data_IF_035934560843
#
_entry.id   IF_035934560843
#
_cell.length_a   1.000
_cell.length_b   1.000
_cell.length_c   1.000
_cell.angle_alpha   90.00
_cell.angle_beta   90.00
_cell.angle_gamma   90.00
#
_symmetry.space_group_name_H-M   'P 1'
#
loop_
_entity.id
_entity.type
_entity.pdbx_description
1 polymer ?
#
# COMPACT_ATOMS: atom_id res chain seq x y z
N UNK A 1 3.04 -59.91 -82.24
CA UNK A 1 2.21 -59.89 -81.39
C UNK A 1 2.47 -58.96 -80.10
N UNK A 2 2.81 -58.15 -79.65
CA UNK A 2 3.09 -57.72 -78.44
C UNK A 2 1.80 -56.88 -78.30
N UNK A 3 1.21 -56.98 -77.00
CA UNK A 3 0.45 -56.40 -76.58
C UNK A 3 1.10 -55.58 -74.95
N UNK A 4 0.89 -54.26 -75.61
CA UNK A 4 1.19 -53.24 -74.03
C UNK A 4 0.05 -53.51 -73.48
N UNK A 5 0.47 -53.58 -72.03
CA UNK A 5 -0.64 -53.16 -70.70
C UNK A 5 -0.03 -51.79 -70.33
N UNK A 6 -1.35 -51.25 -70.70
CA UNK A 6 -0.90 -49.63 -69.71
C UNK A 6 -1.40 -49.33 -68.52
N UNK A 7 -0.49 -49.02 -67.78
CA UNK A 7 -0.53 -48.98 -66.08
C UNK A 7 -1.02 -48.00 -65.59
N UNK A 8 -2.66 -47.63 -65.21
CA UNK A 8 -2.22 -46.46 -65.00
C UNK A 8 -2.41 -45.82 -63.30
N UNK A 9 -1.44 -45.34 -63.10
CA UNK A 9 -0.70 -45.02 -61.31
C UNK A 9 -1.91 -43.65 -61.07
N UNK A 10 -2.81 -43.86 -60.19
CA UNK A 10 -3.39 -43.19 -59.34
C UNK A 10 -2.64 -42.33 -58.28
N UNK A 11 -2.21 -41.59 -58.76
CA UNK A 11 -1.53 -40.24 -58.12
C UNK A 11 -2.30 -39.66 -56.36
N UNK A 12 -2.80 -40.24 -55.37
CA UNK A 12 -3.42 -39.49 -54.59
C UNK A 12 -2.85 -38.03 -53.73
N UNK A 13 -3.36 -37.59 -54.25
CA UNK A 13 -3.07 -36.16 -53.54
C UNK A 13 -3.58 -35.94 -52.16
N UNK A 14 -2.61 -36.28 -51.10
CA UNK A 14 -2.62 -35.80 -50.01
C UNK A 14 -2.90 -34.28 -49.77
N UNK A 15 -3.71 -34.23 -49.49
CA UNK A 15 -3.88 -32.38 -48.78
C UNK A 15 -3.64 -32.49 -47.43
N UNK A 16 -2.51 -31.74 -46.51
CA UNK A 16 -2.32 -31.62 -45.54
C UNK A 16 -3.28 -30.88 -44.78
N UNK A 17 -4.01 -31.84 -43.85
CA UNK A 17 -5.03 -30.96 -43.54
C UNK A 17 -4.28 -29.72 -42.07
N UNK A 18 -4.56 -28.91 -42.52
CA UNK A 18 -4.06 -27.28 -41.69
C UNK A 18 -4.94 -27.69 -40.40
N UNK A 19 -5.00 -28.62 -39.67
CA UNK A 19 -5.72 -28.44 -38.44
C UNK A 19 -4.92 -27.35 -37.33
N UNK A 20 -4.99 -25.86 -38.18
CA UNK A 20 -4.50 -24.57 -36.81
C UNK A 20 -5.40 -24.80 -35.58
N UNK A 21 -4.65 -25.03 -34.35
CA UNK A 21 -4.98 -24.78 -33.15
C UNK A 21 -5.41 -23.37 -32.87
N UNK A 22 -6.53 -23.27 -32.94
CA UNK A 22 -7.15 -22.04 -32.53
C UNK A 22 -6.39 -21.39 -31.07
N UNK A 23 -5.50 -21.48 -30.54
CA UNK A 23 -5.27 -21.24 -29.70
C UNK A 23 -6.24 -19.86 -28.96
N UNK A 24 -7.17 -20.31 -27.85
CA UNK A 24 -8.33 -19.30 -27.47
C UNK A 24 -7.56 -18.13 -27.03
N UNK A 25 -7.70 -17.04 -27.57
CA UNK A 25 -7.25 -15.83 -27.06
C UNK A 25 -7.75 -15.38 -25.48
N UNK A 26 -6.68 -15.83 -25.11
CA UNK A 26 -7.06 -14.93 -23.24
C UNK A 26 -8.09 -13.88 -23.34
N UNK A 27 -8.98 -13.68 -22.69
CA UNK A 27 -10.16 -12.81 -22.82
C UNK A 27 -9.58 -11.79 -22.28
N UNK A 28 -9.63 -10.82 -22.59
CA UNK A 28 -9.25 -8.97 -22.01
C UNK A 28 -10.09 -9.10 -20.54
N UNK A 29 -9.61 -8.79 -19.88
CA UNK A 29 -9.96 -8.94 -18.54
C UNK A 29 -9.49 -7.93 -17.13
N UNK A 30 -10.30 -7.80 -16.52
CA UNK A 30 -9.33 -7.06 -15.30
C UNK A 30 -8.97 -8.14 -14.49
N UNK A 31 -7.45 -8.45 -14.02
CA UNK A 31 -7.16 -9.46 -13.65
C UNK A 31 -6.77 -9.55 -11.76
N UNK A 32 -5.92 -7.89 -11.41
CA UNK A 32 -6.26 -7.73 -10.04
C UNK A 32 -6.82 -6.09 -9.50
N UNK A 33 -7.19 -6.10 -8.70
CA UNK A 33 -7.97 -4.73 -8.29
C UNK A 33 -9.61 -4.85 -8.49
N UNK A 34 -10.09 -3.44 -8.64
CA UNK A 34 -9.72 -1.86 -8.12
C UNK A 34 -9.56 -2.16 -6.82
N UNK A 35 -8.60 -1.31 -6.43
CA UNK A 35 -8.06 -1.11 -5.03
C UNK A 35 -7.98 0.84 -4.84
N UNK A 36 -7.97 0.83 -3.88
CA UNK A 36 -8.23 2.85 -3.54
C UNK A 36 -6.85 2.71 -3.03
N UNK A 37 -6.43 3.79 -2.82
CA UNK A 37 -4.86 4.15 -2.01
C UNK A 37 -4.96 6.00 -2.36
N UNK A 38 -4.14 6.36 -1.36
CA UNK A 38 -3.93 7.91 -1.43
C UNK A 38 -5.53 8.84 -1.18
N UNK A 39 -6.58 7.92 -0.57
CA UNK A 39 -7.82 8.81 -0.21
C UNK A 39 -7.57 9.96 0.76
N UNK A 40 -7.84 11.40 0.19
CA UNK A 40 -8.19 12.03 0.97
C UNK A 40 -9.60 12.70 0.89
N UNK A 41 -10.00 14.09 1.66
CA UNK A 41 -11.22 14.97 1.40
C UNK A 41 -11.46 15.22 -0.44
N UNK A 42 -10.63 14.85 -0.69
CA UNK A 42 -10.43 15.59 -2.14
C UNK A 42 -10.72 14.76 -3.22
N UNK A 43 -10.09 13.61 -3.56
CA UNK A 43 -9.40 12.65 -4.19
C UNK A 43 -8.78 11.61 -3.59
N UNK A 44 -9.05 10.29 -4.68
CA UNK A 44 -8.59 9.24 -4.49
C UNK A 44 -7.39 9.11 -5.38
N UNK A 45 -7.07 7.61 -5.29
CA UNK A 45 -6.41 7.36 -6.35
C UNK A 45 -6.89 5.34 -6.95
N UNK A 46 -7.49 5.09 -7.86
CA UNK A 46 -7.68 3.77 -8.36
C UNK A 46 -6.70 2.81 -8.98
N UNK A 47 -6.25 2.15 -8.24
CA UNK A 47 -5.46 1.00 -9.27
C UNK A 47 -6.32 0.00 -9.93
N UNK A 48 -5.32 -0.58 -10.15
CA UNK A 48 -6.01 -2.13 -10.74
C UNK A 48 -5.16 -2.85 -12.25
N UNK A 49 -4.99 -3.86 -12.63
CA UNK A 49 -4.58 -4.47 -13.72
C UNK A 49 -5.39 -4.70 -15.13
N UNK A 50 -4.73 -5.19 -16.21
CA UNK A 50 -5.54 -6.11 -17.10
C UNK A 50 -4.75 -6.57 -17.70
N UNK A 51 -5.33 -7.90 -18.15
CA UNK A 51 -4.85 -9.13 -18.56
C UNK A 51 -4.19 -9.00 -19.60
N UNK A 52 -4.04 -7.83 -20.67
CA UNK A 52 -3.24 -7.51 -21.93
C UNK A 52 -3.00 -6.08 -21.93
N UNK A 53 -2.51 -5.28 -22.62
CA UNK A 53 -2.30 -3.91 -22.97
C UNK A 53 -3.02 -3.02 -23.16
N UNK A 54 -3.74 -2.07 -22.47
CA UNK A 54 -5.13 -1.39 -22.36
C UNK A 54 -5.21 0.27 -22.59
N UNK A 55 -6.04 0.86 -22.50
CA UNK A 55 -6.45 2.36 -23.11
C UNK A 55 -7.62 2.62 -21.71
N UNK A 56 -6.92 2.75 -20.52
CA UNK A 56 -7.74 2.42 -19.52
C UNK A 56 -7.91 3.77 -18.92
N UNK A 57 -9.47 3.57 -18.30
CA UNK A 57 -9.95 5.02 -17.15
C UNK A 57 -11.13 4.69 -16.53
N UNK A 58 -11.57 5.70 -15.46
CA UNK A 58 -12.44 5.41 -14.08
C UNK A 58 -13.49 6.20 -14.46
N UNK A 59 -15.02 5.84 -14.65
CA UNK A 59 -16.20 6.62 -14.56
C UNK A 59 -16.57 6.37 -13.31
N UNK A 60 -16.91 8.30 -12.85
CA UNK A 60 -16.54 8.25 -11.42
C UNK A 60 -18.73 9.14 -11.83
N UNK A 61 -19.20 9.38 -10.43
CA UNK A 61 -20.25 9.97 -9.64
C UNK A 61 -20.77 10.05 -8.37
N UNK A 62 -21.04 11.25 -8.32
CA UNK A 62 -21.35 11.30 -6.85
C UNK A 62 -22.50 10.02 -6.81
N UNK A 63 -22.95 9.31 -5.94
CA UNK A 63 -23.92 8.43 -5.38
C UNK A 63 -25.34 9.15 -5.36
N UNK A 64 -25.76 8.14 -6.35
CA UNK A 64 -27.24 8.41 -7.30
C UNK A 64 -27.23 9.78 -8.35
N UNK A 65 -26.05 10.22 -8.42
CA UNK A 65 -26.70 11.20 -9.93
C UNK A 65 -25.94 10.07 -11.10
N UNK A 66 -27.09 10.90 -12.35
CA UNK A 66 -26.69 10.43 -13.58
C UNK A 66 -25.79 10.93 -14.41
N UNK A 67 -25.16 12.10 -13.61
CA UNK A 67 -23.87 12.76 -14.09
C UNK A 67 -22.63 12.00 -13.74
N UNK A 68 -21.92 11.35 -14.99
CA UNK A 68 -21.11 10.61 -15.07
C UNK A 68 -19.69 11.42 -15.50
N UNK A 69 -18.42 10.91 -14.89
CA UNK A 69 -17.17 11.65 -15.29
C UNK A 69 -16.10 10.95 -16.05
N UNK A 70 -15.25 10.92 -16.69
CA UNK A 70 -14.61 9.98 -17.00
C UNK A 70 -13.26 10.68 -16.84
N UNK A 71 -12.47 10.04 -16.17
CA UNK A 71 -11.23 10.33 -15.34
C UNK A 71 -9.89 9.56 -16.15
N UNK A 72 -8.67 9.76 -16.59
CA UNK A 72 -7.58 9.24 -17.22
C UNK A 72 -6.23 10.08 -16.69
N UNK A 73 -5.75 9.38 -16.43
CA UNK A 73 -4.34 9.80 -16.27
C UNK A 73 -3.24 10.40 -17.36
N UNK A 74 -2.79 11.35 -17.49
CA UNK A 74 -2.23 11.85 -18.27
C UNK A 74 -0.98 12.95 -17.81
N UNK A 75 0.08 12.86 -18.67
CA UNK A 75 1.56 13.77 -18.40
C UNK A 75 1.88 13.96 -19.74
N UNK A 76 2.21 15.06 -19.49
CA UNK A 76 3.08 16.02 -20.67
C UNK A 76 1.80 16.23 -22.03
N UNK A 77 0.55 16.11 -21.24
CA UNK A 77 -0.71 16.25 -22.62
C UNK A 77 -0.55 14.52 -23.59
N UNK A 78 -0.28 13.31 -22.98
CA UNK A 78 -0.65 12.23 -23.33
C UNK A 78 -1.00 11.40 -22.18
N UNK A 79 -2.23 11.20 -22.42
CA UNK A 79 -2.75 9.72 -21.80
C UNK A 79 -1.88 8.64 -21.78
N UNK A 80 -1.69 8.23 -20.12
CA UNK A 80 -1.12 7.02 -20.28
C UNK A 80 -2.21 5.62 -21.06
N UNK A 81 -1.36 4.95 -21.56
CA UNK A 81 -2.00 3.82 -22.53
C UNK A 81 -0.67 2.78 -22.76
N UNK A 82 -1.21 1.58 -23.59
CA UNK A 82 -0.34 0.66 -23.65
C UNK A 82 0.05 0.07 -22.64
N UNK A 83 -0.27 -0.10 -21.32
CA UNK A 83 -0.26 -0.30 -19.88
C UNK A 83 -1.24 -1.48 -19.82
N UNK A 84 -0.17 -2.75 -18.75
CA UNK A 84 -1.15 -3.95 -18.53
C UNK A 84 -1.47 -2.88 -16.49
N UNK A 85 -0.66 -2.54 -15.80
CA UNK A 85 -0.61 -1.63 -14.25
C UNK A 85 -1.35 -0.57 -14.44
N UNK A 86 -2.43 -0.02 -14.32
CA UNK A 86 -3.05 1.57 -14.24
C UNK A 86 -3.30 2.10 -12.56
N UNK A 87 -2.91 3.67 -12.73
CA UNK A 87 -3.08 3.90 -11.22
C UNK A 87 -3.76 5.17 -11.38
N UNK A 88 -5.14 5.68 -11.59
CA UNK A 88 -5.83 7.27 -12.01
C UNK A 88 -6.09 7.45 -11.24
N UNK A 89 -5.05 9.25 -10.59
CA UNK A 89 -5.89 10.02 -9.31
C UNK A 89 -6.97 10.22 -10.26
N UNK A 90 -7.92 11.00 -9.43
CA UNK A 90 -9.23 11.35 -9.46
C UNK A 90 -9.45 12.83 -8.08
N UNK A 91 -9.00 13.77 -8.69
CA UNK A 91 -9.01 15.01 -7.92
C UNK A 91 -10.84 16.00 -7.89
N UNK A 92 -10.48 16.93 -6.89
CA UNK A 92 -11.62 17.87 -6.99
C UNK A 92 -12.97 17.08 -6.40
N UNK A 93 -13.02 16.08 -5.80
CA UNK A 93 -13.97 15.28 -5.22
C UNK A 93 -14.43 16.63 -3.89
N UNK A 94 -15.41 16.09 -3.78
CA UNK A 94 -16.17 16.71 -2.13
C UNK A 94 -15.88 16.21 -0.95
N UNK A 95 -15.24 16.89 0.14
CA UNK A 95 -15.33 16.38 0.91
C UNK A 95 -16.45 15.40 1.56
N UNK A 96 -16.62 14.62 2.30
CA UNK A 96 -17.36 13.83 2.76
C UNK A 96 -18.67 13.01 2.62
N UNK A 97 -18.20 12.94 0.79
CA UNK A 97 -19.41 12.40 0.02
C UNK A 97 -19.32 11.12 -0.11
N UNK A 98 -20.27 10.81 -0.37
CA UNK A 98 -20.06 8.92 -1.22
C UNK A 98 -20.30 9.37 -3.18
N UNK A 99 -19.18 7.92 -3.48
CA UNK A 99 -18.80 8.19 -5.02
C UNK A 99 -19.30 7.09 -5.31
N UNK A 100 -19.86 6.91 -6.67
CA UNK A 100 -19.62 5.32 -7.03
C UNK A 100 -18.59 5.48 -8.70
N UNK A 101 -17.73 3.99 -8.72
CA UNK A 101 -16.94 4.40 -9.64
C UNK A 101 -16.57 3.02 -10.00
N UNK A 102 -16.72 3.08 -11.59
CA UNK A 102 -16.18 1.74 -12.33
C UNK A 102 -14.84 2.17 -13.39
N UNK A 103 -14.27 0.49 -13.54
CA UNK A 103 -13.17 0.86 -14.71
C UNK A 103 -13.77 0.80 -16.03
N UNK A 104 -12.97 1.12 -16.83
CA UNK A 104 -13.23 0.93 -18.39
C UNK A 104 -12.36 0.86 -19.10
N UNK A 105 -12.21 -0.26 -19.85
CA UNK A 105 -10.82 -0.23 -20.68
C UNK A 105 -11.00 -1.10 -21.95
N UNK A 106 -10.26 -0.62 -22.81
CA UNK A 106 -10.16 -0.77 -24.55
C UNK A 106 -9.12 -1.58 -24.58
N UNK A 107 -8.48 -2.70 -24.99
CA UNK A 107 -7.47 -3.61 -25.07
C UNK A 107 -6.61 -2.76 -26.15
N UNK A 108 -5.52 -2.88 -26.18
CA UNK A 108 -4.51 -1.93 -27.50
C UNK A 108 -3.92 -3.45 -27.73
N UNK A 109 -4.38 -3.49 -29.32
CA UNK A 109 -3.92 -4.91 -29.91
C UNK A 109 -2.68 -4.03 -31.31
N UNK A 110 -2.85 -3.09 -31.55
CA UNK A 110 -1.73 -2.08 -32.03
C UNK A 110 -1.24 -0.61 -31.54
N UNK A 111 -0.17 -0.46 -31.55
CA UNK A 111 0.30 1.01 -31.37
C UNK A 111 1.66 1.84 -31.90
N UNK A 112 1.21 2.02 -33.26
CA UNK A 112 2.12 2.44 -34.35
C UNK A 112 2.06 3.95 -34.60
N UNK A 113 2.91 4.76 -34.70
CA UNK A 113 3.07 6.02 -34.96
C UNK A 113 1.94 6.28 -35.62
N UNK A 114 1.20 5.83 -36.57
CA UNK A 114 0.16 6.60 -37.34
C UNK A 114 -1.25 5.65 -37.53
N UNK A 115 -0.68 4.75 -36.51
CA UNK A 115 -2.07 3.42 -36.44
C UNK A 115 -2.28 2.84 -35.13
N UNK A 116 -3.35 3.39 -34.70
CA UNK A 116 -4.02 2.85 -33.23
C UNK A 116 -4.87 1.80 -33.65
N UNK A 117 -5.14 0.50 -33.00
CA UNK A 117 -6.30 -0.34 -33.28
C UNK A 117 -6.23 -1.15 -31.36
N UNK A 118 -8.14 -0.74 -31.65
CA UNK A 118 -8.36 -1.08 -30.48
C UNK A 118 -9.49 -2.65 -30.49
N UNK A 119 -9.04 -3.17 -29.56
CA UNK A 119 -9.47 -5.07 -29.43
C UNK A 119 -10.98 -4.41 -28.52
N UNK A 120 -10.94 -5.76 -27.57
CA UNK A 120 -12.58 -5.93 -26.77
C UNK A 120 -12.35 -4.51 -25.66
N UNK A 121 -13.63 -4.15 -25.46
CA UNK A 121 -14.05 -3.24 -24.52
C UNK A 121 -14.48 -3.85 -23.16
N UNK A 122 -14.00 -3.56 -22.22
CA UNK A 122 -14.38 -4.01 -20.55
C UNK A 122 -15.17 -3.32 -19.83
N UNK A 123 -15.68 -3.11 -18.92
CA UNK A 123 -16.39 -2.84 -17.64
C UNK A 123 -16.61 -3.00 -16.73
N UNK A 124 -15.97 -3.26 -15.53
CA UNK A 124 -15.94 -3.52 -14.56
C UNK A 124 -17.72 -3.05 -13.66
N UNK A 125 -18.12 -3.96 -12.77
CA UNK A 125 -19.12 -3.74 -11.90
C UNK A 125 -19.34 -1.78 -11.27
N UNK A 126 -19.76 -1.45 -10.87
CA UNK A 126 -19.58 0.13 -10.59
C UNK A 126 -19.58 -0.39 -8.33
N UNK A 127 -18.57 -0.03 -8.14
CA UNK A 127 -18.01 -0.04 -6.52
C UNK A 127 -18.19 1.54 -5.84
N UNK A 128 -18.66 1.50 -4.45
CA UNK A 128 -18.48 3.51 -4.25
C UNK A 128 -17.82 3.52 -2.90
N UNK A 129 -16.88 4.11 -2.39
CA UNK A 129 -16.42 4.65 -1.73
C UNK A 129 -17.43 6.17 -1.30
N UNK A 130 -16.32 6.51 0.52
CA UNK A 130 -16.69 7.64 0.45
C UNK A 130 -15.18 8.77 0.55
N UNK A 131 -15.37 9.71 0.60
CA UNK A 131 -14.09 10.74 0.76
C UNK A 131 -13.49 11.03 2.48
N UNK A 132 -12.78 11.40 2.78
CA UNK A 132 -13.10 11.82 4.25
C UNK A 132 -13.80 12.81 4.54
N UNK A 133 -14.05 12.84 6.14
CA UNK A 133 -14.32 14.05 6.70
C UNK A 133 -13.77 14.99 7.39
N UNK A 134 -13.28 16.08 6.72
CA UNK A 134 -12.12 17.14 7.44
C UNK A 134 -13.02 17.82 8.87
N UNK A 135 -14.26 17.55 8.99
CA UNK A 135 -14.64 17.87 10.39
C UNK A 135 -14.84 16.59 11.36
N UNK A 136 -14.30 15.49 10.58
CA UNK A 136 -14.83 14.14 11.54
C UNK A 136 -13.99 14.49 12.96
N UNK A 137 -14.88 13.95 14.18
CA UNK A 137 -14.47 14.52 15.60
C UNK A 137 -13.61 12.96 16.27
N UNK A 138 -14.09 11.99 15.21
CA UNK A 138 -13.12 10.22 15.18
C UNK A 138 -12.80 10.16 13.93
N UNK A 139 -12.35 8.92 14.50
CA UNK A 139 -11.90 8.00 13.23
C UNK A 139 -11.31 6.76 13.72
N UNK A 140 -11.58 5.61 13.28
CA UNK A 140 -11.62 4.11 13.27
C UNK A 140 -10.39 4.10 12.10
N UNK A 141 -9.33 3.36 12.42
CA UNK A 141 -8.82 2.34 11.48
C UNK A 141 -7.88 0.96 11.70
N UNK A 142 -7.35 0.30 11.07
CA UNK A 142 -6.96 -0.87 11.37
C UNK A 142 -5.47 -1.10 10.94
N UNK A 143 -4.75 -1.55 11.98
CA UNK A 143 -2.91 -1.64 11.32
C UNK A 143 -3.10 -2.85 11.93
N UNK A 144 -2.26 -3.67 10.35
CA UNK A 144 -1.44 -4.96 10.03
C UNK A 144 -0.70 -5.13 9.72
N UNK A 145 0.38 -5.81 10.51
CA UNK A 145 1.70 -5.57 10.34
C UNK A 145 2.83 -7.11 9.93
N UNK A 146 3.85 -7.27 9.42
CA UNK A 146 4.84 -8.23 9.38
C UNK A 146 4.10 -9.56 8.47
N UNK A 147 3.35 -9.59 7.56
CA UNK A 147 2.70 -10.74 6.82
C UNK A 147 3.52 -11.80 6.21
N UNK A 148 4.60 -11.51 5.63
CA UNK A 148 5.96 -11.89 4.82
C UNK A 148 5.26 -12.75 3.74
N UNK A 149 4.22 -12.68 2.76
CA UNK A 149 3.74 -13.00 1.54
C UNK A 149 2.80 -14.19 2.50
N UNK A 150 2.28 -14.07 3.61
CA UNK A 150 1.44 -15.20 4.07
C UNK A 150 -0.25 -14.50 4.04
N UNK A 151 -0.50 -14.70 2.52
CA UNK A 151 -1.92 -14.15 2.23
C UNK A 151 -3.19 -15.02 2.98
N UNK A 152 -2.73 -15.75 3.88
CA UNK A 152 -3.65 -16.31 4.86
C UNK A 152 -3.76 -16.00 5.66
N UNK A 153 -2.78 -15.68 6.45
CA UNK A 153 -2.42 -14.63 7.66
C UNK A 153 -2.80 -13.10 7.78
N UNK A 154 -2.93 -12.36 6.04
CA UNK A 154 -3.18 -11.54 5.95
C UNK A 154 -5.18 -11.03 6.10
N UNK A 155 -5.46 -12.71 5.43
CA UNK A 155 -7.18 -12.42 5.52
C UNK A 155 -7.63 -12.65 6.87
N UNK A 156 -6.75 -13.61 7.75
CA UNK A 156 -7.04 -13.72 9.25
C UNK A 156 -6.84 -12.69 10.27
N UNK A 157 -6.03 -11.76 9.62
CA UNK A 157 -5.78 -10.99 10.72
C UNK A 157 -7.07 -9.35 10.11
N UNK A 158 -7.22 -9.57 9.22
CA UNK A 158 -8.83 -8.83 8.57
C UNK A 158 -9.67 -9.15 9.52
N UNK A 159 -9.77 -10.37 8.95
CA UNK A 159 -11.46 -10.78 9.78
C UNK A 159 -11.50 -10.82 11.24
N UNK A 160 -10.60 -10.66 11.57
CA UNK A 160 -10.78 -9.98 13.30
C UNK A 160 -10.53 -8.80 13.93
N UNK A 161 -11.06 -7.71 12.49
CA UNK A 161 -10.93 -6.58 12.59
C UNK A 161 -12.39 -5.90 12.35
N UNK A 162 -13.18 -4.75 13.16
CA UNK A 162 -14.77 -4.62 12.47
C UNK A 162 -14.49 -3.75 11.24
N UNK A 163 -14.02 -3.92 10.16
CA UNK A 163 -13.91 -3.64 8.73
C UNK A 163 -15.00 -2.66 8.44
N UNK A 164 -15.97 -2.90 8.75
CA UNK A 164 -17.03 -2.05 7.96
C UNK A 164 -16.57 -0.58 8.57
N UNK A 165 -16.72 -0.95 10.52
CA UNK A 165 -16.29 0.72 11.17
C UNK A 165 -15.22 1.27 11.09
N UNK A 166 -14.15 0.84 10.10
CA UNK A 166 -12.69 1.65 9.55
C UNK A 166 -12.74 2.32 8.73
N UNK A 167 -12.43 3.37 8.88
CA UNK A 167 -12.07 4.19 7.30
C UNK A 167 -10.85 3.96 6.26
N UNK A 168 -10.19 2.98 7.07
CA UNK A 168 -8.93 2.53 6.05
C UNK A 168 -8.02 2.05 6.93
N UNK A 169 -7.35 1.43 6.26
CA UNK A 169 -6.26 0.16 6.73
C UNK A 169 -4.85 0.38 6.51
N UNK A 170 -3.90 0.73 7.43
CA UNK A 170 -2.40 0.47 7.65
C UNK A 170 -1.77 -0.35 7.66
N UNK A 171 -0.94 -1.00 6.71
CA UNK A 171 0.02 -1.48 6.57
C UNK A 171 1.55 -1.40 6.91
N UNK A 172 1.57 -1.99 8.36
CA UNK A 172 2.81 -1.25 8.94
C UNK A 172 4.11 -2.16 8.49
N UNK A 173 4.22 -2.32 7.38
CA UNK A 173 6.09 -2.80 7.01
C UNK A 173 6.09 -4.56 7.04
N UNK A 174 6.68 -5.00 6.54
CA UNK A 174 7.17 -6.48 6.44
C UNK A 174 6.12 -7.50 5.85
N UNK A 175 5.05 -6.76 4.72
CA UNK A 175 3.97 -7.27 4.24
C UNK A 175 4.82 -8.67 3.43
N UNK A 176 5.74 -8.13 2.58
CA UNK A 176 6.20 -8.85 1.91
C UNK A 176 7.89 -9.11 2.27
N UNK A 177 8.02 -10.41 2.45
CA UNK A 177 9.21 -10.68 2.50
C UNK A 177 10.58 -10.51 2.16
N UNK A 178 10.38 -10.17 0.44
CA UNK A 178 11.09 -9.10 -0.16
C UNK A 178 10.70 -9.10 -1.93
N UNK A 179 11.15 -8.54 -2.64
CA UNK A 179 10.48 -8.46 -4.18
C UNK A 179 11.13 -8.73 -5.16
N UNK A 180 10.91 -9.99 -5.18
CA UNK A 180 11.68 -10.78 -6.47
C UNK A 180 11.03 -11.13 -7.65
N UNK A 181 9.56 -11.18 -8.00
CA UNK A 181 8.69 -11.79 -8.79
C UNK A 181 7.44 -11.02 -8.96
N UNK A 182 7.29 -10.51 -10.16
CA UNK A 182 6.29 -9.48 -10.76
C UNK A 182 4.96 -10.27 -9.84
N UNK A 183 4.45 -9.76 -9.46
CA UNK A 183 2.74 -9.68 -9.26
C UNK A 183 2.66 -9.99 -7.86
N UNK A 184 3.67 -10.29 -7.47
CA UNK A 184 4.48 -10.62 -5.62
C UNK A 184 2.95 -9.41 -4.88
N UNK A 185 3.22 -8.58 -4.95
CA UNK A 185 2.38 -7.56 -3.82
C UNK A 185 0.49 -8.03 -4.32
N UNK A 186 0.29 -8.54 -5.35
CA UNK A 186 -1.21 -9.18 -5.32
C UNK A 186 -1.08 -10.29 -4.89
N UNK A 187 -0.48 -11.47 -5.18
CA UNK A 187 -0.49 -12.40 -4.21
C UNK A 187 0.00 -12.62 -2.79
N UNK A 188 0.74 -12.00 -2.31
CA UNK A 188 0.87 -11.21 -0.71
C UNK A 188 -0.67 -10.56 0.21
N UNK A 189 -0.90 -9.99 -0.57
CA UNK A 189 -2.11 -8.88 0.08
C UNK A 189 -2.89 -8.26 -0.57
N UNK A 190 -2.47 -7.57 -1.74
CA UNK A 190 -3.57 -6.77 -2.63
C UNK A 190 -5.00 -7.42 -2.62
N UNK A 191 -4.64 -8.89 -3.42
CA UNK A 191 -5.96 -9.74 -3.68
C UNK A 191 -6.77 -9.95 -2.44
N UNK A 192 -6.31 -10.45 -1.24
CA UNK A 192 -6.77 -10.53 0.25
C UNK A 192 -7.30 -9.03 0.11
N UNK A 193 -7.09 -7.98 0.16
CA UNK A 193 -7.44 -6.61 0.73
C UNK A 193 -8.40 -6.04 -0.40
N UNK A 194 -8.29 -6.80 -1.72
CA UNK A 194 -9.66 -6.71 -2.79
C UNK A 194 -10.69 -6.97 -2.73
N UNK A 195 -10.70 -8.41 -1.83
CA UNK A 195 -11.80 -9.31 -1.81
C UNK A 195 -12.49 -8.78 -0.16
N UNK A 196 -11.81 -8.03 0.35
CA UNK A 196 -12.29 -7.87 1.53
C UNK A 196 -12.98 -6.28 1.89
N UNK A 197 -11.97 -5.06 1.72
CA UNK A 197 -12.56 -4.09 1.82
C UNK A 197 -12.30 -2.73 0.81
N UNK A 198 -10.44 -3.54 -0.03
CA UNK A 198 -9.98 -2.15 -0.80
C UNK A 198 -10.83 -1.50 -2.06
N UNK A 199 -11.58 -1.93 -2.54
CA UNK A 199 -12.73 -1.89 -3.84
C UNK A 199 -13.28 -0.48 -2.83
N UNK A 200 -13.75 -0.25 -1.32
CA UNK A 200 -14.34 0.48 -1.31
C UNK A 200 -13.78 1.18 -0.06
N UNK A 201 -12.74 0.95 0.49
CA UNK A 201 -12.01 1.70 1.57
C UNK A 201 -10.56 1.74 1.30
N UNK A 202 -10.10 2.59 1.68
CA UNK A 202 -8.42 2.73 1.07
C UNK A 202 -7.82 1.86 2.62
N UNK A 203 -6.09 1.78 1.37
CA UNK A 203 -5.16 1.17 2.58
C UNK A 203 -3.91 1.92 2.23
N UNK A 204 -3.28 2.14 2.74
CA UNK A 204 -1.41 2.36 2.72
C UNK A 204 -0.59 1.55 3.44
N UNK A 205 0.54 1.87 3.22
CA UNK A 205 1.54 0.89 3.14
C UNK A 205 3.10 1.85 4.24
N UNK A 206 2.99 1.74 5.07
CA UNK A 206 4.18 2.15 5.78
C UNK A 206 5.59 0.68 5.32
N UNK A 207 6.04 1.30 4.37
CA UNK A 207 7.19 0.49 3.99
C UNK A 207 8.20 -0.01 5.40
N UNK A 208 8.24 -1.26 4.85
CA UNK A 208 9.10 -2.02 6.46
C UNK A 208 10.46 -2.13 5.32
N UNK A 209 11.54 -3.24 6.11
CA UNK A 209 13.30 -3.25 5.47
C UNK A 209 12.63 -4.47 4.59
N UNK A 210 11.88 -5.33 4.78
CA UNK A 210 11.80 -6.25 3.60
C UNK A 210 11.23 -6.06 2.73
N UNK A 211 10.61 -4.84 2.16
CA UNK A 211 10.21 -4.18 1.00
C UNK A 211 11.11 -3.76 0.57
N UNK A 212 12.31 -3.24 0.86
CA UNK A 212 13.28 -2.99 0.29
C UNK A 212 14.58 -3.61 -0.30
N UNK A 213 14.03 -4.92 -0.25
CA UNK A 213 15.21 -6.19 -0.50
C UNK A 213 14.30 -6.45 -2.05
N UNK A 214 15.09 -7.67 -2.78
CA UNK A 214 15.08 -8.15 -4.16
C UNK A 214 15.05 -6.95 -5.49
N UNK A 215 15.31 -7.77 -6.57
CA UNK A 215 16.21 -7.05 -7.88
C UNK A 215 14.61 -5.96 -8.08
N UNK A 216 13.67 -6.28 -7.85
CA UNK A 216 12.02 -5.74 -8.27
C UNK A 216 11.69 -4.72 -7.01
N UNK A 217 12.44 -4.35 -5.77
CA UNK A 217 12.20 -3.50 -5.21
C UNK A 217 12.03 -2.29 -5.13
N UNK A 218 12.75 -1.82 -6.31
CA UNK A 218 12.37 -0.62 -6.97
C UNK A 218 11.41 0.03 -7.38
N UNK A 219 10.42 -1.13 -8.03
CA UNK A 219 9.13 -1.14 -8.60
C UNK A 219 8.51 -1.15 -8.05
N UNK A 220 8.21 -1.14 -6.57
CA UNK A 220 7.60 -1.58 -5.66
C UNK A 220 6.55 -0.28 -5.49
N UNK A 221 6.95 0.79 -5.71
CA UNK A 221 6.22 2.44 -5.97
C UNK A 221 5.25 1.97 -7.22
N UNK A 222 5.31 1.11 -7.97
CA UNK A 222 4.40 0.54 -9.11
C UNK A 222 2.65 0.50 -8.41
N UNK A 223 2.77 0.06 -7.23
CA UNK A 223 1.57 -1.05 -6.72
C UNK A 223 1.40 0.14 -5.30
N UNK A 224 2.02 0.57 -4.87
CA UNK A 224 1.96 1.19 -3.53
C UNK A 224 2.25 2.89 -3.90
N UNK A 225 0.51 3.58 -4.10
CA UNK A 225 0.20 4.74 -3.87
C UNK A 225 -0.28 5.75 -2.92
N UNK A 226 0.46 5.37 -1.65
CA UNK A 226 0.01 6.15 -0.13
C UNK A 226 0.27 7.51 -0.18
N UNK A 227 0.78 8.67 -1.03
CA UNK A 227 0.51 10.10 -1.33
C UNK A 227 0.50 10.63 -2.63
N UNK A 228 -0.13 11.30 -3.50
CA UNK A 228 -0.15 11.94 -4.45
C UNK A 228 1.17 12.00 -5.35
N UNK A 229 2.53 12.16 -4.12
CA UNK A 229 3.63 12.89 -4.71
C UNK A 229 4.51 11.52 -4.87
N UNK A 230 3.80 10.16 -4.75
CA UNK A 230 4.87 9.21 -5.05
C UNK A 230 6.04 8.97 -3.77
N UNK A 231 5.66 9.49 -2.77
CA UNK A 231 6.66 8.76 -1.55
C UNK A 231 6.39 7.80 -0.41
N UNK A 232 6.95 7.27 0.01
CA UNK A 232 6.36 6.52 1.12
C UNK A 232 6.19 6.57 2.31
N UNK A 233 6.65 7.89 2.64
CA UNK A 233 6.31 8.70 3.88
C UNK A 233 5.04 9.61 3.46
N UNK A 234 4.41 10.36 4.19
CA UNK A 234 3.30 10.90 4.47
C UNK A 234 2.51 11.20 5.19
N UNK A 235 1.00 12.13 5.63
CA UNK A 235 0.10 12.37 6.75
C UNK A 235 -0.81 11.99 6.23
N UNK A 236 -1.53 11.53 6.83
CA UNK A 236 -3.47 11.82 7.11
C UNK A 236 -3.90 12.26 7.62
N UNK A 237 -5.09 13.03 7.33
CA UNK A 237 -5.87 13.92 8.08
C UNK A 237 -7.20 13.41 7.87
N UNK A 238 -7.97 13.13 9.44
CA UNK A 238 -9.16 12.75 9.62
C UNK A 238 -9.78 14.18 10.66
N UNK A 239 -10.19 14.54 9.84
CA UNK A 239 -11.02 16.21 10.65
C UNK A 239 -9.91 16.50 11.74
N UNK A 240 -9.66 15.86 13.09
CA UNK A 240 -9.01 16.10 14.18
C UNK A 240 -7.95 15.59 14.23
N UNK A 241 -7.68 14.42 13.98
CA UNK A 241 -6.53 13.30 13.95
C UNK A 241 -5.51 13.36 13.03
N UNK A 242 -4.42 13.43 12.89
CA UNK A 242 -2.94 13.66 12.05
C UNK A 242 -2.05 12.32 12.13
N UNK A 243 -2.10 11.04 11.14
CA UNK A 243 -1.48 10.08 11.32
C UNK A 243 -0.46 9.86 10.23
N UNK A 244 1.15 10.44 10.93
CA UNK A 244 2.29 10.55 9.99
C UNK A 244 2.56 9.14 9.79
N UNK A 245 3.25 8.82 8.43
CA UNK A 245 3.59 7.18 8.22
C UNK A 245 4.97 7.96 8.03
N UNK A 246 6.29 7.16 8.50
CA UNK A 246 7.51 7.33 8.35
C UNK A 246 8.15 6.15 7.69
N UNK A 247 9.23 6.27 7.29
CA UNK A 247 9.77 5.27 6.15
C UNK A 247 11.02 4.87 7.16
N UNK A 248 10.78 3.37 7.76
CA UNK A 248 12.42 3.05 8.29
C UNK A 248 13.33 3.08 7.27
N UNK A 249 13.35 2.29 6.06
CA UNK A 249 14.28 2.02 5.34
C UNK A 249 14.77 0.25 5.81
N UNK A 250 15.92 0.34 5.76
CA UNK A 250 16.72 -0.76 6.76
C UNK A 250 16.99 -0.86 7.79
N UNK A 251 17.05 -1.95 8.51
CA UNK A 251 18.07 -2.17 9.63
C UNK A 251 19.47 -1.87 10.39
N UNK A 252 19.90 -2.12 8.66
CA UNK A 252 21.72 -2.25 8.98
C UNK A 252 21.93 -0.33 8.55
N UNK A 253 23.52 -0.11 8.44
CA UNK A 253 24.13 0.71 7.91
C UNK A 253 24.30 0.49 6.54
N UNK A 254 24.54 1.45 5.78
CA UNK A 254 24.63 1.71 4.16
C UNK A 254 25.70 0.93 3.89
N UNK A 255 26.94 0.52 4.20
CA UNK A 255 28.20 0.21 4.28
C UNK A 255 27.83 -1.20 4.19
N UNK A 256 26.84 -1.48 4.82
CA UNK A 256 26.76 -3.52 5.35
C UNK A 256 26.59 -4.26 4.30
N UNK A 257 27.62 -4.89 4.06
CA UNK A 257 28.00 -6.03 3.08
C UNK A 257 26.89 -6.46 2.35
N UNK A 258 26.25 -6.68 2.99
CA UNK A 258 24.69 -7.38 2.26
C UNK A 258 23.98 -6.82 0.89
N UNK A 259 24.20 -5.25 1.47
CA UNK A 259 23.62 -4.11 0.36
C UNK A 259 24.56 -4.20 -0.67
N UNK A 260 26.11 -4.69 -0.66
CA UNK A 260 26.66 -4.50 -2.20
C UNK A 260 26.84 -2.91 -2.11
N UNK A 261 26.75 -1.95 -1.79
CA UNK A 261 26.58 -0.16 -2.12
C UNK A 261 25.34 0.10 -2.71
N UNK A 262 24.38 -0.50 -2.58
CA UNK A 262 22.70 -0.71 -3.71
C UNK A 262 22.00 0.19 -2.84
N UNK A 263 22.15 0.66 -1.99
CA UNK A 263 21.73 1.21 -0.85
C UNK A 263 22.21 3.05 -0.48
N UNK A 264 20.96 3.91 -0.08
CA UNK A 264 21.04 5.17 0.26
C UNK A 264 19.86 5.61 1.12
N UNK A 265 20.11 5.25 2.40
CA UNK A 265 19.20 5.10 3.28
C UNK A 265 19.12 6.04 4.33
N UNK A 266 20.80 6.43 4.84
CA UNK A 266 20.76 7.20 5.48
C UNK A 266 20.50 8.76 4.69
N UNK A 267 20.90 9.05 3.56
CA UNK A 267 21.00 10.33 2.91
C UNK A 267 19.21 10.35 2.88
N UNK A 268 18.09 9.10 2.41
CA UNK A 268 16.74 9.47 2.24
C UNK A 268 16.37 9.58 4.32
N UNK A 269 16.87 8.85 5.13
CA UNK A 269 16.53 9.21 6.63
C UNK A 269 16.28 10.82 6.75
N UNK A 270 17.43 11.63 6.49
CA UNK A 270 17.81 12.80 6.49
C UNK A 270 16.68 13.55 5.25
N UNK A 271 16.68 13.18 4.39
CA UNK A 271 15.48 14.02 3.50
C UNK A 271 14.50 14.04 4.16
N UNK A 272 13.59 12.48 5.00
CA UNK A 272 12.27 12.49 5.48
C UNK A 272 12.44 13.33 6.57
N UNK A 273 13.82 13.68 7.44
CA UNK A 273 13.84 14.39 8.96
C UNK A 273 13.39 15.57 8.53
N UNK A 274 14.07 16.10 7.49
CA UNK A 274 13.69 17.71 7.07
C UNK A 274 12.53 17.95 6.37
N UNK A 275 11.80 17.23 5.65
CA UNK A 275 10.38 16.91 5.45
C UNK A 275 9.28 17.08 7.12
N UNK A 276 9.90 16.16 7.78
CA UNK A 276 8.71 15.83 8.68
C UNK A 276 9.11 17.22 10.06
N UNK A 277 10.02 17.99 9.62
CA UNK A 277 10.06 19.59 10.59
C UNK A 277 9.30 20.35 9.38
N UNK A 278 9.06 20.52 8.21
CA UNK A 278 7.84 20.80 7.63
C UNK A 278 6.55 20.55 8.40
N UNK A 279 6.18 19.36 7.98
CA UNK A 279 5.07 18.83 8.63
C UNK A 279 4.68 19.19 10.23
N UNK A 280 5.65 18.87 10.93
CA UNK A 280 5.06 19.55 12.24
C UNK A 280 5.03 20.88 12.69
N UNK A 281 5.27 21.75 11.79
CA UNK A 281 4.99 22.98 11.57
C UNK A 281 4.18 23.78 10.42
N UNK A 282 3.03 22.89 9.51
CA UNK A 282 2.40 22.95 9.16
C UNK A 282 1.16 23.36 9.68
N UNK A 283 -0.36 24.13 9.57
CA UNK A 283 -1.44 24.28 9.90
C UNK A 283 -2.24 23.77 10.36
N UNK A 284 -2.23 22.68 9.39
CA UNK A 284 -2.97 21.33 9.58
C UNK A 284 -2.72 20.90 10.49
N UNK A 285 -1.47 19.61 10.79
CA UNK A 285 -0.54 19.67 11.50
C UNK A 285 -0.59 19.63 13.08
N UNK A 286 -0.47 21.30 13.26
CA UNK A 286 -0.66 21.93 14.66
C UNK A 286 -2.33 22.03 14.70
N UNK A 287 -3.26 22.42 13.95
CA UNK A 287 -4.76 21.92 14.22
C UNK A 287 -5.32 20.60 14.94
N UNK A 288 -4.28 19.68 14.40
CA UNK A 288 -4.72 18.48 15.01
C UNK A 288 -4.90 17.69 16.62
N UNK A 289 -6.10 17.54 16.66
CA UNK A 289 -6.14 17.22 18.67
C UNK A 289 -5.30 16.49 19.23
N UNK A 290 -5.29 15.12 17.90
CA UNK A 290 -4.46 14.07 17.77
C UNK A 290 -3.25 13.58 17.28
N UNK A 291 -2.59 13.23 17.09
CA UNK A 291 -1.24 13.12 16.22
C UNK A 291 -0.36 11.83 16.72
N UNK A 292 -0.62 10.83 15.59
CA UNK A 292 -0.13 9.42 15.66
C UNK A 292 0.70 9.45 14.97
N UNK A 293 1.87 8.49 15.02
CA UNK A 293 3.01 8.12 13.67
C UNK A 293 3.01 6.85 13.98
N UNK A 294 2.77 6.27 13.08
CA UNK A 294 3.44 4.77 12.27
C UNK A 294 4.63 4.57 11.44
N UNK A 295 5.04 4.16 12.41
CA UNK A 295 7.02 3.76 11.34
C UNK A 295 7.16 1.77 12.14
N UNK A 296 7.32 1.05 10.65
CA UNK A 296 7.85 -0.10 10.94
C UNK A 296 8.73 -0.39 12.11
N UNK A 297 10.06 0.05 11.62
CA UNK A 297 11.03 -0.39 13.18
C UNK A 297 10.80 0.52 13.84
N UNK A 298 10.41 0.46 15.43
CA UNK A 298 10.43 1.30 16.19
C UNK A 298 11.78 2.08 16.48
N UNK A 299 11.74 3.40 16.33
CA UNK A 299 12.63 3.96 16.55
C UNK A 299 13.47 4.17 17.76
N UNK A 300 15.07 3.79 18.10
CA UNK A 300 15.51 3.99 18.91
C UNK A 300 16.72 4.46 19.82
N UNK A 301 17.18 5.01 20.74
CA UNK A 301 18.02 5.63 21.33
C UNK A 301 18.26 4.88 22.45
N UNK A 302 20.21 4.84 22.62
CA UNK A 302 20.64 4.58 23.78
C UNK A 302 20.18 4.61 25.15
N UNK A 303 19.86 5.52 25.44
CA UNK A 303 19.07 6.17 27.13
C UNK A 303 17.43 5.17 27.05
N UNK A 304 17.17 4.30 26.03
CA UNK A 304 16.36 4.11 26.14
C UNK A 304 16.19 2.55 26.95
N UNK A 305 17.22 1.90 26.89
CA UNK A 305 17.39 1.02 27.67
C UNK A 305 17.60 1.30 29.19
N UNK A 306 17.54 2.70 29.29
CA UNK A 306 17.63 2.91 31.20
C UNK A 306 16.28 2.28 31.63
N UNK A 307 14.89 2.51 30.95
CA UNK A 307 14.01 1.59 31.22
C UNK A 307 13.79 0.30 31.13
N UNK A 308 13.81 -0.46 32.52
CA UNK A 308 14.08 -1.72 32.90
C UNK A 308 13.26 -2.72 31.66
N UNK A 309 11.98 -2.83 31.30
CA UNK A 309 10.98 -3.62 30.35
C UNK A 309 12.05 -3.17 28.74
N UNK A 310 12.50 -2.28 28.92
CA UNK A 310 13.28 -2.11 27.46
C UNK A 310 15.46 -2.26 27.64
N UNK A 311 15.16 -2.76 28.72
CA UNK A 311 17.34 -3.58 29.41
C UNK A 311 17.42 -4.12 27.97
N UNK A 312 17.08 -5.39 27.76
CA UNK A 312 17.22 -6.62 27.00
C UNK A 312 17.28 -6.09 25.50
N UNK A 313 16.62 -5.77 24.85
CA UNK A 313 15.49 -4.93 23.44
C UNK A 313 16.46 -3.82 22.81
N UNK A 314 16.67 -3.06 24.10
CA UNK A 314 17.22 -1.60 23.00
C UNK A 314 18.79 -2.10 22.70
N UNK A 315 19.51 -2.88 23.48
CA UNK A 315 20.94 -2.61 22.99
C UNK A 315 21.27 -3.46 21.93
N UNK A 316 19.81 -4.16 21.46
CA UNK A 316 20.14 -5.39 20.41
C UNK A 316 19.49 -4.45 19.16
N UNK A 317 18.42 -3.46 19.25
CA UNK A 317 18.17 -2.51 18.32
C UNK A 317 19.31 -1.36 17.92
N UNK A 318 20.12 -1.30 18.87
CA UNK A 318 21.24 0.06 18.65
C UNK A 318 22.19 -0.78 17.62
N UNK A 319 22.79 -2.12 17.69
CA UNK A 319 23.29 -2.74 17.01
C UNK A 319 22.64 -2.51 15.14
N UNK A 320 21.71 -2.18 15.27
CA UNK A 320 20.71 -2.14 13.93
C UNK A 320 21.18 -0.70 13.77
N UNK A 321 22.00 -0.51 13.09
CA UNK A 321 22.92 1.12 12.98
C UNK A 321 21.79 1.96 12.19
N UNK A 322 21.32 1.53 10.91
CA UNK A 322 20.25 1.83 10.78
C UNK A 322 18.82 3.07 11.36
N UNK A 323 18.63 1.57 12.29
CA UNK A 323 17.62 2.41 13.00
C UNK A 323 17.95 3.01 14.36
N UNK A 324 19.63 3.03 15.12
CA UNK A 324 19.88 3.65 15.77
C UNK A 324 19.59 5.26 15.00
N UNK A 325 20.54 5.32 13.86
CA UNK A 325 20.50 6.80 12.55
C UNK A 325 18.59 6.99 12.61
N UNK A 326 18.11 6.76 12.53
CA UNK A 326 16.46 6.93 12.53
C UNK A 326 16.20 7.38 13.62
N UNK A 327 16.57 7.11 14.79
CA UNK A 327 15.95 7.33 16.12
C UNK A 327 17.02 8.67 16.47
N UNK A 328 17.78 8.53 16.42
CA UNK A 328 18.68 10.09 16.32
C UNK A 328 18.43 11.26 15.33
N UNK A 329 17.81 10.94 14.49
CA UNK A 329 16.93 12.01 13.42
C UNK A 329 15.71 12.36 13.63
N UNK A 330 14.79 11.17 13.88
CA UNK A 330 13.12 11.61 14.20
C UNK A 330 12.85 11.58 15.61
N UNK A 331 13.49 11.69 16.76
CA UNK A 331 12.99 11.80 17.87
C UNK A 331 12.88 13.09 18.62
N UNK A 332 13.96 13.62 18.30
CA UNK A 332 14.49 14.84 18.51
C UNK A 332 12.95 16.36 17.96
N UNK A 333 12.47 15.54 16.87
CA UNK A 333 11.72 16.25 16.01
C UNK A 333 10.21 16.12 16.77
N UNK A 334 10.03 15.08 16.69
CA UNK A 334 8.44 14.18 17.52
C UNK A 334 8.62 14.41 18.92
N UNK A 335 9.72 14.60 19.62
CA UNK A 335 9.16 14.86 20.87
C UNK A 335 8.75 16.27 21.31
N UNK A 336 8.67 17.08 20.34
CA UNK A 336 7.93 18.85 20.01
C UNK A 336 7.23 18.72 19.60
N UNK A 337 6.25 17.45 19.06
CA UNK A 337 5.22 17.52 18.34
C UNK A 337 3.71 17.14 18.91
N UNK A 338 3.87 17.08 20.31
CA UNK A 338 3.21 16.18 20.90
C UNK A 338 2.12 15.42 20.76
N UNK A 339 3.23 14.30 19.99
CA UNK A 339 2.42 12.89 19.96
C UNK A 339 1.59 12.10 20.73
N UNK A 340 0.47 11.88 20.51
CA UNK A 340 -0.06 10.83 21.52
C UNK A 340 0.73 9.45 21.80
N UNK A 341 0.76 8.79 20.46
CA UNK A 341 1.45 7.39 20.31
C UNK A 341 1.83 7.28 19.01
N UNK A 342 3.25 6.20 19.04
CA UNK A 342 3.65 5.79 18.17
C UNK A 342 3.20 3.90 18.09
N UNK A 343 3.20 3.75 17.03
CA UNK A 343 2.84 2.48 16.27
C UNK A 343 3.71 2.24 15.62
N UNK A 344 4.45 0.66 15.63
CA UNK A 344 5.51 0.24 15.21
C UNK A 344 5.36 -1.43 15.48
N UNK A 345 6.48 -2.09 14.43
CA UNK A 345 6.34 -3.43 14.44
C UNK A 345 8.04 -4.25 14.58
N UNK A 346 7.86 -5.37 13.28
CA UNK A 346 9.44 -5.81 13.28
C UNK A 346 10.21 -6.55 14.20
N UNK A 347 9.98 -6.39 15.33
CA UNK A 347 10.10 -7.49 16.87
C UNK A 347 9.63 -8.74 17.08
N UNK A 348 8.46 -8.69 15.62
CA UNK A 348 7.57 -9.75 16.23
C UNK A 348 7.32 -10.84 17.44
N UNK A 349 7.53 -9.53 17.83
CA UNK A 349 7.17 -9.24 19.64
C UNK A 349 6.44 -8.00 20.17
N UNK A 350 5.03 -8.49 21.00
CA UNK A 350 4.29 -7.12 21.45
C UNK A 350 5.21 -6.73 22.66
N UNK A 351 5.69 -5.24 22.60
CA UNK A 351 6.14 -4.36 23.26
C UNK A 351 5.90 -3.43 22.93
N UNK A 352 5.83 -2.60 24.84
CA UNK A 352 5.41 -1.49 24.91
C UNK A 352 6.41 -0.27 25.23
N UNK A 353 7.30 0.67 24.69
CA UNK A 353 8.17 1.49 25.03
C UNK A 353 7.96 2.06 25.76
N UNK A 354 7.10 2.47 26.94
CA UNK A 354 6.76 3.98 27.61
C UNK A 354 7.31 5.17 27.20
N UNK A 355 6.76 6.25 27.24
CA UNK A 355 7.41 7.53 27.54
C UNK A 355 8.41 7.76 28.65
N UNK A 356 9.81 8.33 28.42
CA UNK A 356 10.65 8.45 29.23
C UNK A 356 11.30 10.29 28.68
N UNK A 357 11.02 10.61 29.67
CA UNK A 357 11.11 12.50 29.89
C UNK A 357 13.30 12.55 29.35
N UNK A 358 12.92 13.04 28.04
CA UNK A 358 14.02 14.21 27.44
C UNK A 358 14.73 12.91 26.37
N UNK A 359 13.99 11.49 26.26
CA UNK A 359 14.41 10.62 25.71
C UNK A 359 13.54 10.22 24.33
N UNK A 360 12.62 10.07 25.10
CA UNK A 360 10.90 9.87 23.78
C UNK A 360 10.03 10.44 24.95
N UNK A 361 8.58 11.19 24.39
CA UNK A 361 7.97 11.74 25.14
C UNK A 361 6.13 11.47 24.82
N UNK A 362 6.34 10.26 24.01
CA UNK A 362 5.33 9.46 23.97
C UNK A 362 5.40 8.14 24.02
N UNK A 363 4.28 6.70 24.22
CA UNK A 363 4.99 5.38 24.24
C UNK A 363 4.95 5.26 22.83
N UNK A 364 6.02 4.33 22.58
CA UNK A 364 5.64 3.27 21.05
C UNK A 364 5.45 2.14 21.20
N UNK A 365 4.16 1.55 20.55
CA UNK A 365 3.85 0.36 20.96
C UNK A 365 3.98 -0.86 19.31
N UNK A 366 5.28 -1.64 19.77
CA UNK A 366 5.33 -2.16 18.60
C UNK A 366 4.16 -3.67 18.80
N UNK A 367 3.99 -4.10 17.64
CA UNK A 367 3.07 -4.96 17.32
C UNK A 367 3.73 -6.63 17.38
N UNK A 368 3.51 -7.74 17.47
CA UNK A 368 3.50 -8.75 16.99
C UNK A 368 3.10 -9.04 15.84
N UNK A 369 4.01 -9.94 15.61
CA UNK A 369 3.23 -10.53 13.65
C UNK A 369 2.24 -11.53 13.53
N UNK A 370 1.69 -12.10 14.68
CA UNK A 370 0.56 -12.80 14.49
C UNK A 370 -1.01 -11.88 14.91
N UNK A 371 -0.92 -10.44 15.20
CA UNK A 371 -1.69 -9.80 15.85
C UNK A 371 -2.36 -8.01 14.95
N UNK A 372 -3.90 -7.58 14.97
CA UNK A 372 -4.14 -6.62 14.42
C UNK A 372 -4.32 -5.37 14.95
N UNK A 373 -4.30 -4.39 15.09
CA UNK A 373 -4.83 -3.43 15.84
C UNK A 373 -6.39 -2.73 15.27
N UNK A 374 -6.52 -2.47 16.23
CA UNK A 374 -8.31 -1.68 15.91
C UNK A 374 -7.25 -0.69 16.70
N UNK A 375 -7.41 1.07 16.03
CA UNK A 375 -7.51 2.66 16.49
C UNK A 375 -8.81 2.92 16.45
N UNK A 376 -9.04 3.90 17.34
CA UNK A 376 -10.10 4.64 17.28
C UNK A 376 -9.51 6.03 17.83
N UNK A 377 -9.65 7.10 16.89
CA UNK A 377 -9.01 8.20 17.71
C UNK A 377 -10.15 9.04 17.92
N UNK A 378 -10.21 10.08 18.78
CA UNK A 378 -11.42 10.96 19.10
C UNK A 378 -10.65 11.73 20.40
N UNK A 379 -11.93 12.71 20.54
CA UNK A 379 -11.50 13.87 21.94
C UNK A 379 -10.94 13.15 22.98
N UNK A 380 -11.16 11.93 23.43
CA UNK A 380 -11.07 10.97 24.73
C UNK A 380 -9.99 10.67 24.54
N UNK A 381 -9.42 10.75 23.70
CA UNK A 381 -7.72 10.08 23.41
C UNK A 381 -7.50 8.82 22.22
N UNK A 382 -6.98 8.19 21.98
CA UNK A 382 -6.72 7.48 21.29
C UNK A 382 -6.29 6.00 21.77
N UNK A 383 -8.16 5.29 21.68
CA UNK A 383 -8.13 4.27 21.59
C UNK A 383 -7.28 2.75 20.72
N UNK A 384 -6.84 2.11 21.71
CA UNK A 384 -6.06 1.15 20.74
C UNK A 384 -6.61 -0.53 21.48
N UNK A 385 -7.01 -1.40 20.49
CA UNK A 385 -6.61 -2.59 20.83
C UNK A 385 -6.04 -3.54 19.46
N UNK A 386 -5.79 -4.69 20.42
CA UNK A 386 -4.94 -5.57 19.65
C UNK A 386 -5.24 -6.36 19.88
N UNK A 387 -5.50 -7.44 19.37
CA UNK A 387 -6.47 -8.58 18.86
C UNK A 387 -5.37 -9.93 18.05
N UNK A 388 -5.06 -10.99 18.68
CA UNK A 388 -3.95 -11.68 18.18
C UNK A 388 -5.02 -12.92 17.27
N UNK A 389 -4.57 -13.31 16.71
CA UNK A 389 -5.79 -15.05 15.47
C UNK A 389 -6.08 -15.75 16.46
N UNK A 390 -5.86 -15.72 17.74
CA UNK A 390 -6.34 -16.94 18.31
C UNK A 390 -7.99 -15.73 18.91
N UNK A 391 -8.34 -14.78 18.42
CA UNK A 391 -9.26 -13.74 18.69
C UNK A 391 -8.92 -13.53 20.19
N UNK A 392 -7.65 -13.60 20.94
CA UNK A 392 -7.42 -12.74 22.59
C UNK A 392 -7.03 -11.54 22.18
N UNK A 393 -7.89 -10.80 22.98
CA UNK A 393 -7.12 -9.25 23.36
C UNK A 393 -6.08 -9.84 24.21
N UNK A 394 -4.72 -8.69 23.81
CA UNK A 394 -3.81 -8.76 24.35
C UNK A 394 -3.40 -7.33 24.62
N UNK A 395 -3.92 -6.52 23.92
CA UNK A 395 -3.57 -5.03 24.84
C UNK A 395 -5.10 -4.24 24.37
N UNK A 396 -5.60 -3.62 25.71
CA UNK A 396 -7.29 -2.17 25.15
C UNK A 396 -6.82 -1.67 26.18
N UNK A 397 -6.21 -0.38 25.43
CA UNK A 397 -5.90 0.66 26.01
C UNK A 397 -6.26 2.13 25.59
N UNK A 398 -6.28 3.36 26.41
CA UNK A 398 -6.65 4.73 25.55
C UNK A 398 -5.52 5.56 26.03
N UNK A 399 -4.57 6.06 25.18
CA UNK A 399 -3.70 6.86 25.29
C UNK A 399 -3.93 8.68 24.90
#
# INVERSE_FOLDING_TARGET
MHKHLISLIALLLMLPSLCGAQGTATPYTINHGPYLQGLTYDGVIVCFTTSHKGFSGVEIREKGSQEVHLCRTSKDGLFEADNTLNSISIEGLKPATEYEYRIISKQMLSFEPYKVVFGEEIASDWYAFRTFDPKAEEVTFVVANDIHDDARKCSDLLDLMPMDEAEMVFYNGDIMSHYSREGQPFTSFIDVSVEKFARHKPFAVVRGNHETRGHLARDYGNYIHNTREGRYYGVYYFGTTAVVMLDCGEDKDDEHPVYAGLVDFDRYRAEQAEWLKEVVRSKEFRRAERRIVIVHIPPTVERMAEVEQNAKLVPDLMTWRGNAHLGELLLPILNKADIDVMFSAHLHSHVVFPEQEGVVEFPIIANDNVSAMLVRSSEKGVYVKIVNREGKTTLEQTY
#
